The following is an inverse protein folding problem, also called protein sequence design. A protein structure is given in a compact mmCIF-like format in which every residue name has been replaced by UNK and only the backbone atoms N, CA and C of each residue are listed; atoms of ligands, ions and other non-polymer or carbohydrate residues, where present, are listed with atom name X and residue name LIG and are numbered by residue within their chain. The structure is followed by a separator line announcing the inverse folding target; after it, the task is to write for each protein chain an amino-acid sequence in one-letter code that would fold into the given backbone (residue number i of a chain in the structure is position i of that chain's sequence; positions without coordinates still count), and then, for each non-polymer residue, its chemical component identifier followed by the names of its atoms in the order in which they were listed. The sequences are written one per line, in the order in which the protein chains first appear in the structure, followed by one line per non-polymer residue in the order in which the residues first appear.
data_IF_332069649117
#
_entry.id   IF_332069649117
#
_cell.length_a   1.000
_cell.length_b   1.000
_cell.length_c   1.000
_cell.angle_alpha   90.00
_cell.angle_beta   90.00
_cell.angle_gamma   90.00
#
_symmetry.space_group_name_H-M   'P 1'
#
loop_
_entity.id
_entity.type
_entity.pdbx_description
1 polymer ?
#
# COMPACT_ATOMS: atom_id res chain seq x y z
N UNK A 1 -6.93 -11.70 18.27
CA UNK A 1 -5.61 -12.79 19.17
C UNK A 1 -5.43 -11.59 20.15
N UNK A 2 -5.04 -11.65 21.18
CA UNK A 2 -4.36 -11.16 22.65
C UNK A 2 -3.42 -10.40 22.37
N UNK A 3 -2.60 -10.41 21.36
CA UNK A 3 -0.87 -9.83 20.55
C UNK A 3 -1.16 -9.14 19.61
N UNK A 4 -2.41 -9.00 19.23
CA UNK A 4 -2.56 -7.72 18.32
C UNK A 4 -3.13 -6.66 19.07
N UNK A 5 -2.96 -5.32 19.05
CA UNK A 5 -4.19 -4.05 19.30
C UNK A 5 -5.48 -4.52 18.96
N UNK A 6 -6.74 -4.53 19.94
CA UNK A 6 -7.80 -4.26 19.75
C UNK A 6 -8.36 -2.80 18.99
N UNK A 7 -9.76 -2.39 17.86
CA UNK A 7 -9.80 -1.17 17.69
C UNK A 7 -11.38 -1.29 16.73
N UNK A 8 -12.06 -0.30 16.44
CA UNK A 8 -12.86 -0.74 15.79
C UNK A 8 -13.21 -1.19 14.55
N UNK A 9 -13.89 -2.10 14.76
CA UNK A 9 -13.78 -3.33 13.34
C UNK A 9 -15.73 -3.47 13.14
N UNK A 10 -15.77 -4.07 11.72
CA UNK A 10 -16.94 -4.75 11.66
C UNK A 10 -16.95 -5.81 11.85
N UNK A 11 -18.02 -6.74 11.91
CA UNK A 11 -17.42 -8.76 12.09
C UNK A 11 -16.69 -8.90 11.38
N UNK A 12 -15.39 -9.71 11.39
CA UNK A 12 -14.44 -10.25 10.60
C UNK A 12 -15.66 -11.27 9.97
N UNK A 13 -14.85 -11.59 8.15
CA UNK A 13 -15.10 -12.39 7.68
C UNK A 13 -14.52 -13.97 7.65
N UNK A 14 -15.32 -15.02 7.96
CA UNK A 14 -14.77 -16.12 7.91
C UNK A 14 -13.68 -16.70 7.43
N UNK A 15 -12.57 -17.53 7.96
CA UNK A 15 -11.95 -18.47 7.16
C UNK A 15 -12.17 -19.49 6.27
N UNK A 16 -11.81 -19.88 5.34
CA UNK A 16 -12.58 -20.98 4.52
C UNK A 16 -11.93 -22.33 5.36
N UNK A 17 -12.58 -23.44 5.03
CA UNK A 17 -12.54 -24.73 5.50
C UNK A 17 -11.21 -25.15 5.61
N UNK A 18 -10.29 -25.20 4.45
CA UNK A 18 -8.31 -25.42 4.74
C UNK A 18 -7.86 -24.19 5.16
N UNK A 19 -8.15 -23.16 5.58
CA UNK A 19 -7.63 -21.34 6.50
C UNK A 19 -7.63 -21.85 7.99
N UNK A 20 -8.84 -22.56 8.20
CA UNK A 20 -9.38 -22.90 9.97
C UNK A 20 -8.16 -24.12 10.16
N UNK A 21 -8.41 -24.94 9.44
CA UNK A 21 -7.19 -26.33 9.31
C UNK A 21 -5.78 -26.08 9.56
N UNK A 22 -5.13 -25.51 8.37
CA UNK A 22 -3.90 -24.73 8.24
C UNK A 22 -3.54 -24.24 9.42
N UNK A 23 -4.71 -23.20 10.04
CA UNK A 23 -4.42 -21.95 10.92
C UNK A 23 -3.91 -22.74 12.36
N UNK A 24 -5.29 -23.87 12.41
CA UNK A 24 -5.11 -24.52 13.60
C UNK A 24 -3.63 -25.86 14.11
N UNK A 25 -3.09 -26.25 13.00
CA UNK A 25 -2.21 -26.94 12.84
C UNK A 25 -1.05 -25.83 12.88
N UNK A 26 -0.91 -24.82 11.99
CA UNK A 26 0.21 -24.38 12.60
C UNK A 26 0.59 -23.08 14.03
N UNK A 27 -0.89 -23.31 14.73
CA UNK A 27 -0.85 -22.35 16.13
C UNK A 27 -0.16 -23.97 16.84
N UNK A 28 -0.12 -24.86 16.59
CA UNK A 28 0.04 -26.10 17.48
C UNK A 28 1.12 -26.49 17.01
N UNK A 29 2.14 -26.38 15.86
CA UNK A 29 3.32 -26.60 15.50
C UNK A 29 4.14 -25.63 15.98
N UNK A 30 3.91 -24.50 16.14
CA UNK A 30 4.64 -23.27 16.53
C UNK A 30 4.61 -22.80 17.90
N UNK A 31 3.28 -23.60 18.37
CA UNK A 31 2.90 -23.41 20.11
C UNK A 31 2.54 -21.80 20.41
N UNK A 32 1.74 -21.64 19.53
CA UNK A 32 1.05 -19.97 19.63
C UNK A 32 2.15 -18.90 19.34
N UNK A 33 3.54 -19.27 19.01
CA UNK A 33 4.43 -18.25 18.35
C UNK A 33 3.73 -17.48 16.82
N UNK A 34 3.05 -18.37 16.68
CA UNK A 34 2.69 -18.08 14.94
C UNK A 34 1.36 -17.92 15.09
N UNK A 35 0.25 -17.11 14.29
CA UNK A 35 -0.60 -17.56 13.97
C UNK A 35 -1.44 -16.82 12.17
N UNK A 36 -2.19 -18.18 11.78
CA UNK A 36 -3.02 -17.57 11.01
C UNK A 36 -4.29 -17.01 10.82
N UNK A 37 -4.50 -15.60 10.73
CA UNK A 37 -5.46 -15.04 11.10
C UNK A 37 -6.16 -14.21 9.80
N UNK A 38 -7.43 -13.87 10.13
CA UNK A 38 -8.33 -13.45 9.03
C UNK A 38 -7.64 -11.53 9.24
N UNK A 39 -7.33 -11.49 7.69
CA UNK A 39 -6.79 -10.52 7.55
C UNK A 39 -7.32 -8.96 8.06
N UNK A 40 -7.06 -7.86 8.33
CA UNK A 40 -8.11 -6.66 8.44
C UNK A 40 -7.93 -5.79 6.81
N UNK A 41 -9.05 -5.99 6.56
CA UNK A 41 -9.73 -5.91 5.13
C UNK A 41 -10.27 -4.93 5.06
N UNK A 42 -10.30 -4.05 3.86
CA UNK A 42 -10.74 -2.84 3.77
C UNK A 42 -12.73 -2.79 2.98
N UNK A 43 -13.22 -4.15 3.60
CA UNK A 43 -14.67 -4.46 3.17
C UNK A 43 -15.69 -4.43 4.70
N UNK A 44 -16.66 -4.31 3.73
CA UNK A 44 -18.03 -3.94 4.31
C UNK A 44 -18.28 -5.43 4.52
N UNK A 45 -18.57 -5.92 5.75
CA UNK A 45 -18.76 -7.01 6.10
C UNK A 45 -20.42 -7.19 6.59
N UNK A 46 -21.12 -5.85 6.99
CA UNK A 46 -22.23 -6.04 6.81
C UNK A 46 -22.59 -4.73 6.55
N UNK A 47 -24.16 -4.14 6.58
CA UNK A 47 -24.27 -2.90 6.04
C UNK A 47 -23.58 -1.78 7.04
N UNK A 48 -23.20 -0.71 6.57
CA UNK A 48 -22.42 0.52 6.77
C UNK A 48 -22.55 1.38 6.35
N UNK A 49 -23.08 2.86 6.78
CA UNK A 49 -22.45 4.21 6.25
C UNK A 49 -23.47 3.93 4.81
N UNK A 50 -24.55 3.70 4.72
CA UNK A 50 -25.59 3.45 3.63
C UNK A 50 -25.02 2.88 2.29
N UNK A 51 -23.68 1.92 2.83
CA UNK A 51 -23.17 0.89 1.76
C UNK A 51 -23.77 -0.92 1.92
N UNK A 52 -24.48 -1.18 1.04
CA UNK A 52 -24.50 -2.86 1.65
C UNK A 52 -23.30 -3.63 2.05
N UNK A 53 -23.27 -4.83 2.73
CA UNK A 53 -21.74 -5.59 3.03
C UNK A 53 -21.51 -6.41 1.78
N UNK A 54 -20.26 -7.14 1.52
CA UNK A 54 -19.45 -7.67 0.90
C UNK A 54 -20.40 -8.54 -0.04
N UNK A 55 -20.44 -8.59 -1.33
CA UNK A 55 -21.48 -9.68 -2.16
C UNK A 55 -20.56 -11.35 -2.75
N UNK A 56 -18.97 -10.66 -1.86
CA UNK A 56 -18.57 -12.34 -2.64
C UNK A 56 -17.93 -12.48 -3.88
N UNK A 57 -17.85 -11.53 -4.64
CA UNK A 57 -17.88 -11.49 -6.03
C UNK A 57 -16.77 -11.76 -6.04
N UNK A 58 -16.03 -11.63 -6.12
CA UNK A 58 -14.11 -11.87 -6.39
C UNK A 58 -13.60 -10.84 -7.46
N UNK A 59 -14.35 -9.76 -7.52
CA UNK A 59 -13.91 -8.90 -8.85
C UNK A 59 -13.80 -7.11 -7.57
N UNK A 60 -12.87 -7.30 -6.50
CA UNK A 60 -12.74 -5.99 -5.86
C UNK A 60 -11.81 -5.57 -6.41
N UNK A 61 -10.36 -6.01 -6.93
CA UNK A 61 -9.08 -5.44 -8.23
C UNK A 61 -10.21 -4.75 -9.49
N UNK A 62 -11.22 -4.72 -9.94
CA UNK A 62 -12.41 -3.94 -10.85
C UNK A 62 -13.02 -2.89 -10.54
N UNK A 63 -12.99 -3.00 -9.06
CA UNK A 63 -14.22 -2.29 -8.54
C UNK A 63 -15.30 -2.27 -8.06
N UNK A 64 -15.51 -2.22 -6.92
CA UNK A 64 -16.94 -2.86 -6.04
C UNK A 64 -17.91 -1.92 -6.62
N UNK A 65 -18.81 -2.34 -7.72
CA UNK A 65 -20.46 -1.69 -7.86
C UNK A 65 -20.97 -1.73 -6.67
N UNK A 66 -21.19 -2.17 -5.60
CA UNK A 66 -21.91 -2.30 -4.35
C UNK A 66 -21.32 -1.10 -3.48
N UNK A 67 -20.01 -1.15 -3.80
CA UNK A 67 -19.34 0.14 -2.74
C UNK A 67 -18.79 -1.01 -0.87
N UNK A 68 -18.85 -2.07 -1.02
CA UNK A 68 -18.61 -2.83 -0.03
C UNK A 68 -17.25 -3.05 0.27
N UNK A 69 -16.16 -2.66 -1.09
CA UNK A 69 -14.92 -2.42 -0.61
C UNK A 69 -14.45 -0.89 -0.77
N UNK A 70 -13.62 -0.61 -0.11
CA UNK A 70 -13.38 0.80 0.22
C UNK A 70 -12.71 1.22 -1.10
N UNK A 71 -13.22 2.77 -1.09
CA UNK A 71 -12.14 3.04 -2.63
C UNK A 71 -12.92 4.83 -1.86
N UNK A 72 -12.13 6.12 -2.46
CA UNK A 72 -12.46 7.29 -2.35
C UNK A 72 -14.03 7.49 -3.17
N UNK A 73 -13.91 6.86 -4.27
CA UNK A 73 -15.21 7.23 -5.30
C UNK A 73 -16.31 6.70 -4.47
N UNK A 74 -16.12 5.39 -3.16
CA UNK A 74 -17.58 4.43 -2.64
C UNK A 74 -17.51 5.22 -1.22
N UNK A 75 -17.05 5.73 -0.76
CA UNK A 75 -17.01 6.33 0.55
C UNK A 75 -16.70 8.12 0.54
N UNK A 76 -15.29 8.18 1.07
CA UNK A 76 -14.97 9.68 1.22
C UNK A 76 -15.26 10.67 -0.37
N UNK A 77 -15.06 10.14 -1.21
CA UNK A 77 -15.81 11.31 -2.12
C UNK A 77 -16.98 11.95 -2.20
N UNK A 78 -18.20 10.75 -2.34
CA UNK A 78 -19.86 11.12 -1.80
C UNK A 78 -19.85 12.06 -0.51
N UNK A 79 -19.07 11.57 0.44
CA UNK A 79 -19.31 12.46 1.35
C UNK A 79 -18.94 14.10 1.51
N UNK A 80 -17.81 14.09 0.47
CA UNK A 80 -16.88 15.86 0.95
C UNK A 80 -18.21 16.26 -0.15
N UNK A 81 -18.74 15.26 -1.09
CA UNK A 81 -19.59 16.15 -2.12
C UNK A 81 -20.92 16.79 -1.42
N UNK A 82 -21.05 15.99 -0.65
CA UNK A 82 -22.60 15.96 0.31
C UNK A 82 -22.37 17.10 1.23
N UNK A 83 -21.11 17.67 1.70
CA UNK A 83 -21.08 18.84 2.10
C UNK A 83 -21.02 20.22 1.70
N UNK A 84 -21.12 20.47 0.29
CA UNK A 84 -21.58 21.54 -0.73
C UNK A 84 -20.10 22.16 -0.63
N UNK A 85 -19.17 21.95 -0.06
CA UNK A 85 -18.04 22.55 -0.11
C UNK A 85 -16.36 21.66 -0.94
N UNK A 86 -17.03 21.27 -1.74
CA UNK A 86 -15.87 20.47 -2.35
C UNK A 86 -15.90 20.83 -3.98
N UNK A 87 -14.94 21.72 -4.63
CA UNK A 87 -14.75 21.70 -6.23
C UNK A 87 -13.97 20.46 -6.52
N UNK A 88 -14.86 19.50 -7.17
CA UNK A 88 -13.66 18.60 -7.80
C UNK A 88 -13.25 19.15 -9.17
N UNK A 89 -12.19 18.89 -9.52
CA UNK A 89 -11.25 19.50 -11.16
C UNK A 89 -10.89 17.65 -11.37
N UNK A 90 -11.27 17.59 -12.58
CA UNK A 90 -10.87 16.09 -13.20
C UNK A 90 -9.90 16.75 -14.38
N UNK A 91 -8.64 16.22 -15.05
CA UNK A 91 -7.82 16.03 -15.73
C UNK A 91 -7.28 17.71 -15.66
N UNK A 92 -6.73 17.91 -14.38
CA UNK A 92 -6.17 19.21 -13.91
C UNK A 92 -4.83 18.34 -13.34
N UNK A 93 -3.56 18.62 -13.60
CA UNK A 93 -2.05 18.11 -13.93
C UNK A 93 -1.52 19.34 -12.81
N UNK A 94 -1.19 19.38 -11.86
CA UNK A 94 -0.67 20.43 -10.66
C UNK A 94 0.70 20.00 -10.85
N UNK A 95 1.65 21.23 -11.71
CA UNK A 95 2.68 21.19 -12.04
C UNK A 95 3.72 22.14 -11.37
N UNK A 96 3.07 22.98 -10.35
CA UNK A 96 4.27 23.97 -9.65
C UNK A 96 3.21 24.23 -8.46
N UNK A 97 4.31 24.35 -7.44
CA UNK A 97 3.85 24.81 -6.05
C UNK A 97 4.24 26.59 -5.86
N UNK A 98 3.50 27.53 -5.87
CA UNK A 98 4.10 28.99 -6.09
C UNK A 98 4.15 29.12 -4.74
N UNK A 99 5.87 29.82 -4.37
CA UNK A 99 6.18 30.35 -3.19
C UNK A 99 6.53 31.72 -3.19
N UNK A 100 6.02 32.25 -1.89
CA UNK A 100 6.34 33.70 -1.67
C UNK A 100 7.09 33.74 -0.97
N UNK A 101 8.50 34.03 -0.79
CA UNK A 101 9.87 34.47 -0.34
C UNK A 101 9.64 35.24 0.65
N UNK A 102 8.96 36.54 0.45
CA UNK A 102 8.56 37.51 1.22
C UNK A 102 7.80 37.14 2.65
N UNK A 103 7.22 36.35 2.48
CA UNK A 103 5.86 36.04 3.46
C UNK A 103 6.41 34.67 3.63
N UNK A 104 7.36 33.82 3.32
CA UNK A 104 7.82 32.38 3.47
C UNK A 104 6.93 31.37 3.17
N UNK A 105 5.81 31.37 2.62
CA UNK A 105 4.63 30.63 2.20
C UNK A 105 4.52 30.27 0.67
N UNK A 106 3.39 29.13 0.81
CA UNK A 106 3.09 28.87 -0.24
C UNK A 106 1.55 29.92 -0.59
N UNK A 107 1.74 30.08 -2.16
CA UNK A 107 0.51 31.16 -2.24
C UNK A 107 -0.49 30.60 -3.00
N UNK A 108 -0.17 29.09 -3.65
CA UNK A 108 -1.20 28.47 -5.16
C UNK A 108 -0.21 27.34 -5.47
N UNK A 109 -1.38 27.18 -6.70
CA UNK A 109 -0.65 25.92 -7.74
C UNK A 109 -0.77 26.21 -9.18
N UNK A 110 0.50 26.05 -10.14
CA UNK A 110 0.07 26.22 -11.05
C UNK A 110 -0.77 24.54 -11.90
N UNK A 111 -1.72 24.60 -12.57
CA UNK A 111 -2.48 23.60 -12.97
C UNK A 111 -2.41 23.80 -14.57
N UNK A 112 -2.11 22.30 -14.71
CA UNK A 112 -2.52 22.28 -16.49
C UNK A 112 -3.38 21.58 -16.24
N UNK A 113 -4.33 21.71 -17.33
CA UNK A 113 -5.60 21.23 -18.23
C UNK A 113 -5.35 20.34 -19.21
N UNK A 114 -5.30 19.24 -18.82
CA UNK A 114 -5.34 17.95 -19.32
C UNK A 114 -5.69 18.17 -21.08
N UNK A 115 -7.05 18.79 -20.98
CA UNK A 115 -7.58 18.28 -22.18
C UNK A 115 -7.16 19.59 -23.19
N UNK A 116 -7.39 20.87 -22.59
CA UNK A 116 -7.15 22.47 -23.43
C UNK A 116 -5.83 22.87 -23.42
N UNK A 117 -4.78 22.30 -22.65
CA UNK A 117 -3.52 22.31 -22.53
C UNK A 117 -3.20 23.87 -22.26
N UNK A 118 -3.90 24.46 -21.17
CA UNK A 118 -3.75 25.58 -20.83
C UNK A 118 -3.95 25.72 -19.28
N UNK A 119 -2.64 27.07 -19.08
CA UNK A 119 -2.27 26.80 -17.73
C UNK A 119 -3.55 27.83 -16.97
N UNK A 120 -3.51 26.96 -15.76
CA UNK A 120 -4.54 27.91 -14.56
C UNK A 120 -3.69 28.31 -13.39
N UNK A 121 -3.73 29.60 -12.85
CA UNK A 121 -3.19 29.18 -11.38
C UNK A 121 -4.57 29.38 -10.12
N UNK A 122 -4.17 28.70 -9.07
CA UNK A 122 -5.07 28.21 -8.24
C UNK A 122 -4.46 28.98 -6.98
N UNK A 123 -5.09 29.99 -6.29
CA UNK A 123 -4.48 30.57 -5.12
C UNK A 123 -5.02 29.52 -3.88
N UNK A 124 -4.36 29.40 -2.88
CA UNK A 124 -4.80 28.90 -1.80
C UNK A 124 -4.40 29.28 -0.55
N UNK A 125 -4.80 28.97 0.80
CA UNK A 125 -4.46 29.32 2.07
C UNK A 125 -3.08 28.04 2.26
N UNK A 126 -4.14 27.04 2.40
CA UNK A 126 -3.26 25.86 2.87
C UNK A 126 -3.46 24.83 1.70
N UNK A 127 -1.98 24.23 1.39
CA UNK A 127 -1.84 23.06 0.35
C UNK A 127 -1.72 21.35 1.05
N UNK A 128 -2.72 20.74 0.11
CA UNK A 128 -2.07 19.06 0.70
C UNK A 128 -1.73 18.39 -0.61
N UNK A 129 -0.50 18.05 -0.60
CA UNK A 129 0.15 17.33 -1.61
C UNK A 129 0.10 15.83 -0.96
N UNK A 130 -1.33 15.25 -2.28
CA UNK A 130 -1.36 13.88 -1.81
C UNK A 130 -1.63 12.93 -3.09
N UNK A 131 -0.28 13.27 -3.92
CA UNK A 131 -0.54 12.65 -5.57
C UNK A 131 0.30 11.53 -5.33
N UNK A 132 0.35 10.71 -4.23
CA UNK A 132 1.43 9.29 -4.36
C UNK A 132 2.84 9.19 -4.10
N UNK A 133 3.77 8.90 -3.27
CA UNK A 133 4.82 9.66 -2.93
C UNK A 133 5.68 9.93 -4.10
N UNK A 134 5.51 8.96 -5.40
CA UNK A 134 6.83 9.81 -6.35
C UNK A 134 6.14 11.08 -7.26
N UNK A 135 4.97 11.15 -7.16
CA UNK A 135 4.26 12.24 -7.92
C UNK A 135 4.07 13.28 -6.57
N UNK A 136 4.30 13.54 -5.60
CA UNK A 136 4.31 14.30 -4.68
C UNK A 136 5.65 14.67 -4.68
N UNK A 137 6.75 13.72 -4.39
CA UNK A 137 7.93 14.03 -4.75
C UNK A 137 8.04 14.60 -6.29
N UNK A 138 7.82 14.63 -7.04
CA UNK A 138 7.87 15.11 -8.44
C UNK A 138 7.34 16.68 -8.27
N UNK A 139 6.03 16.74 -7.68
CA UNK A 139 5.47 18.27 -7.34
C UNK A 139 6.55 19.28 -6.84
N UNK A 140 7.00 18.25 -5.73
CA UNK A 140 7.95 19.49 -4.93
C UNK A 140 9.21 19.90 -5.17
N UNK A 141 10.13 18.79 -6.25
CA UNK A 141 10.73 19.03 -6.85
C UNK A 141 10.89 20.11 -8.06
N UNK A 142 9.57 20.06 -8.57
CA UNK A 142 9.05 20.71 -9.97
C UNK A 142 8.94 22.59 -9.43
N UNK A 143 8.44 22.24 -7.79
CA UNK A 143 8.81 23.45 -7.37
C UNK A 143 9.74 24.44 -6.88
N UNK A 144 11.03 24.60 -7.47
CA UNK A 144 12.01 25.30 -7.64
C UNK A 144 11.78 26.62 -7.51
N UNK A 145 12.73 27.69 -6.90
CA UNK A 145 12.55 28.76 -6.88
C UNK A 145 14.09 29.24 -6.57
N UNK A 146 14.14 31.03 -6.44
CA UNK A 146 15.55 31.11 -6.20
C UNK A 146 16.06 31.08 -5.17
N UNK A 147 15.00 30.61 -4.03
CA UNK A 147 15.27 30.19 -2.29
C UNK A 147 15.55 28.82 -2.37
N UNK A 148 14.99 28.04 -3.40
CA UNK A 148 15.02 26.43 -2.95
C UNK A 148 15.27 25.96 -4.39
N UNK A 149 16.39 26.10 -4.63
CA UNK A 149 16.85 25.62 -6.36
C UNK A 149 16.59 23.94 -6.61
N UNK A 150 16.74 23.26 -5.15
CA UNK A 150 16.62 21.37 -5.35
C UNK A 150 14.93 21.29 -5.76
N UNK A 151 14.18 22.40 -4.93
CA UNK A 151 12.53 22.49 -4.88
C UNK A 151 11.81 22.83 -3.78
N UNK A 152 10.76 22.49 -3.60
CA UNK A 152 10.42 23.53 -1.86
C UNK A 152 10.33 21.94 -1.26
N UNK A 153 11.02 22.10 0.31
CA UNK A 153 11.30 21.16 0.79
C UNK A 153 12.61 20.35 0.77
N UNK A 154 13.32 21.29 0.13
CA UNK A 154 15.09 21.17 -0.56
C UNK A 154 16.14 21.52 0.98
N UNK A 155 15.77 22.08 1.68
CA UNK A 155 16.49 22.74 2.70
C UNK A 155 17.65 21.54 3.17
N UNK A 156 16.76 20.00 3.83
CA UNK A 156 17.64 19.63 4.28
C UNK A 156 18.21 18.54 3.46
N UNK A 157 18.54 18.80 2.14
CA UNK A 157 18.67 17.27 1.21
C UNK A 157 18.35 16.34 1.19
N UNK A 158 16.91 16.21 1.98
CA UNK A 158 16.72 14.82 2.14
C UNK A 158 15.43 14.71 1.06
N UNK A 159 14.87 15.54 0.20
CA UNK A 159 13.97 15.07 -0.81
C UNK A 159 14.42 14.63 -1.51
N UNK A 160 13.66 13.53 -1.82
CA UNK A 160 14.03 12.51 -3.31
C UNK A 160 14.72 11.36 -2.61
N UNK A 161 15.48 11.09 -1.61
CA UNK A 161 15.69 10.06 -0.85
C UNK A 161 15.11 9.39 -0.04
N UNK A 162 15.60 8.34 0.40
CA UNK A 162 15.24 7.31 1.49
C UNK A 162 13.77 6.12 0.68
N UNK A 163 13.83 6.03 -0.74
CA UNK A 163 12.87 5.75 -1.50
C UNK A 163 12.54 4.28 -0.71
N UNK A 164 11.71 3.54 -0.27
CA UNK A 164 11.42 2.43 -0.01
C UNK A 164 9.72 1.74 -0.74
N UNK A 165 9.89 0.92 -0.80
CA UNK A 165 8.48 -0.02 -1.19
C UNK A 165 8.67 -1.19 -0.52
N UNK A 166 7.65 -2.27 -0.65
CA UNK A 166 7.50 -3.89 0.42
C UNK A 166 8.49 -4.63 -1.12
N UNK A 167 9.66 -5.18 -0.51
CA UNK A 167 9.38 -6.38 -1.27
C UNK A 167 8.57 -7.62 -1.80
N UNK A 168 7.80 -7.72 -2.59
CA UNK A 168 7.12 -8.71 -2.51
C UNK A 168 7.06 -9.53 -3.92
N UNK A 169 6.18 -10.73 -4.19
CA UNK A 169 6.53 -11.16 -5.30
C UNK A 169 7.21 -12.99 -4.82
N UNK A 170 7.34 -12.90 -3.56
CA UNK A 170 8.29 -14.19 -3.06
C UNK A 170 7.45 -14.89 -2.07
N UNK A 171 7.18 -16.20 -1.64
CA UNK A 171 6.67 -16.80 -1.33
C UNK A 171 6.14 -19.00 -1.41
N UNK A 172 4.77 -19.35 -0.91
CA UNK A 172 4.81 -20.66 -1.40
C UNK A 172 3.40 -20.64 -1.74
N UNK A 173 2.89 -21.62 -2.23
CA UNK A 173 1.72 -22.62 -1.90
C UNK A 173 1.52 -23.94 -2.60
N UNK A 174 0.41 -24.44 -1.72
CA UNK A 174 0.71 -25.91 -2.08
C UNK A 174 -0.81 -26.16 -2.09
N UNK A 175 -1.38 -27.51 -2.11
CA UNK A 175 -2.63 -28.61 -2.29
C UNK A 175 -3.00 -28.77 -0.71
N UNK A 176 -4.22 -28.61 -0.34
CA UNK A 176 -4.67 -29.09 0.82
C UNK A 176 -6.23 -30.03 0.32
N UNK A 177 -5.62 -31.45 1.00
CA UNK A 177 -6.83 -32.80 0.54
C UNK A 177 -7.79 -32.49 1.66
N UNK A 178 -8.56 -33.26 1.87
CA UNK A 178 -9.64 -33.93 2.35
C UNK A 178 -10.91 -32.88 2.40
N UNK A 179 -11.26 -31.77 2.02
CA UNK A 179 -12.05 -30.82 1.80
C UNK A 179 -12.76 -30.89 0.20
N UNK A 180 -13.09 -32.24 -0.43
CA UNK A 180 -13.40 -32.11 -1.86
C UNK A 180 -14.90 -31.97 -1.55
N UNK A 181 -15.05 -32.30 -1.00
CA UNK A 181 -17.23 -31.89 -0.32
C UNK A 181 -17.48 -30.79 -0.47
N UNK A 182 -16.07 -29.72 -0.07
CA UNK A 182 -16.82 -28.30 0.61
C UNK A 182 -15.98 -27.28 -0.84
N UNK A 183 -16.99 -26.01 -0.45
CA UNK A 183 -16.62 -25.35 -1.77
C UNK A 183 -17.25 -23.94 -1.06
N UNK A 184 -16.71 -22.97 -1.41
CA UNK A 184 -17.19 -21.30 -1.45
C UNK A 184 -17.66 -20.53 -2.67
N UNK A 185 -18.45 -19.66 -2.15
CA UNK A 185 -18.79 -18.66 -3.69
C UNK A 185 -17.89 -17.39 -3.07
N UNK A 186 -17.44 -17.07 -4.21
CA UNK A 186 -16.77 -16.15 -4.97
C UNK A 186 -15.62 -16.06 -3.52
N UNK A 187 -14.44 -15.21 -4.01
CA UNK A 187 -13.33 -15.20 -3.20
C UNK A 187 -13.62 -13.75 -2.54
N UNK A 188 -12.98 -14.05 -0.75
CA UNK A 188 -12.83 -12.74 0.23
C UNK A 188 -11.75 -12.15 0.23
N UNK A 189 -12.08 -10.94 -0.33
CA UNK A 189 -10.65 -10.22 -0.98
C UNK A 189 -9.72 -10.26 0.45
N UNK A 190 -8.34 -10.27 0.21
CA UNK A 190 -7.38 -10.06 1.08
C UNK A 190 -6.88 -11.41 1.92
N UNK A 191 -7.76 -12.73 1.78
CA UNK A 191 -7.54 -13.23 2.47
C UNK A 191 -7.45 -13.65 3.81
N UNK A 192 -5.98 -14.63 4.51
CA UNK A 192 -6.03 -14.47 5.77
C UNK A 192 -4.52 -13.65 5.57
N UNK A 193 -3.90 -13.61 6.79
CA UNK A 193 -2.79 -12.95 7.28
C UNK A 193 -1.95 -13.53 8.35
N UNK A 194 -0.59 -13.65 8.43
CA UNK A 194 0.32 -13.89 9.55
C UNK A 194 0.98 -13.04 9.82
N UNK A 195 0.75 -12.23 11.26
CA UNK A 195 1.67 -11.65 11.53
C UNK A 195 3.09 -11.45 11.60
N UNK A 196 3.71 -10.55 11.65
CA UNK A 196 5.27 -10.52 11.84
C UNK A 196 5.44 -11.27 13.36
N UNK A 197 6.80 -12.15 13.41
CA UNK A 197 6.83 -12.98 13.93
C UNK A 197 8.83 -13.13 14.25
N UNK A 198 9.64 -12.36 12.99
CA UNK A 198 10.70 -12.80 13.25
C UNK A 198 11.39 -11.66 13.59
N UNK A 199 12.55 -11.81 14.31
CA UNK A 199 13.25 -10.55 14.96
C UNK A 199 12.02 -9.84 16.27
N UNK A 200 11.45 -10.63 16.82
CA UNK A 200 10.52 -10.16 17.76
C UNK A 200 10.72 -11.02 18.90
N UNK A 201 11.00 -10.82 19.83
CA UNK A 201 11.40 -11.65 21.52
C UNK A 201 12.57 -11.73 21.18
N UNK A 202 12.88 -13.31 21.21
CA UNK A 202 13.98 -14.06 21.39
C UNK A 202 14.14 -14.35 20.00
N UNK A 203 13.52 -14.46 18.88
CA UNK A 203 13.66 -14.39 17.53
C UNK A 203 15.14 -14.05 16.76
N UNK A 204 16.23 -13.92 17.13
CA UNK A 204 16.74 -13.24 16.16
C UNK A 204 17.75 -13.41 14.57
N UNK A 205 17.61 -12.89 13.59
CA UNK A 205 17.85 -13.12 12.80
C UNK A 205 19.54 -11.90 12.28
N UNK A 206 19.82 -12.52 11.04
CA UNK A 206 21.12 -11.63 10.64
C UNK A 206 20.54 -10.84 9.43
N UNK A 207 19.66 -10.45 9.40
CA UNK A 207 18.83 -9.17 8.64
C UNK A 207 18.02 -8.75 9.98
N UNK A 208 17.11 -7.11 10.08
CA UNK A 208 16.76 -6.78 11.06
C UNK A 208 15.16 -6.33 10.32
N UNK A 209 14.71 -5.69 11.11
CA UNK A 209 12.84 -5.58 10.82
C UNK A 209 12.56 -7.05 10.66
N UNK A 210 11.90 -6.90 9.62
CA UNK A 210 11.44 -8.33 9.19
C UNK A 210 9.81 -8.98 8.19
N UNK A 211 9.04 -9.01 8.12
CA UNK A 211 7.95 -9.52 7.32
C UNK A 211 6.41 -10.20 7.93
N UNK A 212 5.61 -10.26 7.38
CA UNK A 212 4.04 -10.50 7.62
C UNK A 212 3.93 -11.51 5.90
N UNK A 213 2.81 -12.26 6.30
CA UNK A 213 2.42 -13.13 5.23
C UNK A 213 0.79 -12.88 4.79
N UNK A 214 0.76 -12.28 3.57
CA UNK A 214 -0.61 -12.34 3.43
C UNK A 214 -0.85 -13.67 2.23
N UNK A 215 -2.11 -14.14 2.41
CA UNK A 215 -2.47 -15.15 1.69
C UNK A 215 -3.95 -15.53 1.09
N UNK A 216 -3.95 -17.25 0.77
CA UNK A 216 -5.49 -17.14 0.80
C UNK A 216 -5.90 -18.74 0.54
N UNK A 217 -6.67 -19.26 0.63
CA UNK A 217 -7.21 -20.78 0.54
C UNK A 217 -8.50 -20.53 -0.48
N UNK A 218 -8.27 -21.14 -1.72
CA UNK A 218 -9.51 -21.21 -2.78
C UNK A 218 -9.21 -22.75 -2.87
N UNK A 219 -10.15 -22.98 -3.64
CA UNK A 219 -10.93 -24.01 -4.40
C UNK A 219 -10.37 -23.87 -6.32
N UNK A 220 -9.88 -24.64 -6.71
CA UNK A 220 -9.11 -24.75 -7.85
C UNK A 220 -10.96 -24.42 -9.22
N UNK A 221 -11.21 -23.46 -9.98
CA UNK A 221 -12.04 -23.99 -10.30
C UNK A 221 -12.21 -24.26 -11.98
N UNK A 222 -13.25 -24.69 -12.76
CA UNK A 222 -13.46 -24.95 -14.15
C UNK A 222 -12.03 -24.92 -15.25
N UNK A 223 -11.28 -23.46 -15.06
CA UNK A 223 -10.25 -22.78 -15.40
C UNK A 223 -9.41 -23.83 -15.27
N UNK A 224 -8.65 -24.25 -14.57
CA UNK A 224 -7.51 -25.96 -14.46
C UNK A 224 -7.76 -26.32 -15.39
N UNK A 225 -8.89 -26.81 -15.91
CA UNK A 225 -9.06 -28.56 -17.20
C UNK A 225 -8.86 -27.99 -18.37
N UNK A 226 -8.46 -26.22 -19.17
CA UNK A 226 -8.67 -25.99 -20.10
C UNK A 226 -6.95 -26.03 -20.35
N UNK A 227 -6.42 -26.25 -19.57
CA UNK A 227 -5.31 -26.40 -19.91
C UNK A 227 -4.82 -27.85 -20.30
N UNK A 228 -5.33 -28.57 -19.99
CA UNK A 228 -5.30 -30.08 -20.29
C UNK A 228 -6.08 -30.70 -21.71
N UNK A 229 -5.89 -29.75 -22.61
CA UNK A 229 -6.60 -29.39 -24.39
C UNK A 229 -7.48 -31.14 -24.71
N UNK A 230 -8.23 -31.51 -23.33
CA UNK A 230 -9.26 -32.11 -23.70
C UNK A 230 -10.27 -31.59 -24.74
N UNK A 231 -10.80 -32.49 -25.55
CA UNK A 231 -12.11 -32.27 -26.19
C UNK A 231 -13.03 -32.93 -26.12
N UNK A 232 -14.21 -32.76 -26.56
CA UNK A 232 -15.62 -34.07 -26.56
C UNK A 232 -16.66 -33.55 -24.92
N UNK A 233 -16.72 -34.77 -25.20
CA UNK A 233 -17.88 -34.95 -23.75
C UNK A 233 -17.47 -35.23 -22.52
N UNK A 234 -16.12 -35.57 -22.02
CA UNK A 234 -14.82 -35.58 -21.25
C UNK A 234 -14.26 -34.41 -20.43
N UNK A 235 -14.16 -33.57 -21.66
CA UNK A 235 -13.80 -31.75 -21.76
C UNK A 235 -14.98 -31.51 -20.74
N UNK A 236 -16.36 -31.59 -20.95
CA UNK A 236 -17.26 -30.63 -21.03
C UNK A 236 -17.47 -31.44 -19.49
N UNK A 237 -17.60 -32.81 -19.27
CA UNK A 237 -17.78 -33.58 -17.67
C UNK A 237 -16.61 -33.00 -16.92
N UNK A 238 -15.33 -32.72 -17.22
CA UNK A 238 -13.66 -32.10 -16.26
C UNK A 238 -14.43 -31.05 -16.05
N UNK A 239 -15.04 -29.83 -17.12
CA UNK A 239 -15.33 -28.52 -16.75
C UNK A 239 -16.33 -28.31 -15.39
N UNK A 240 -17.14 -29.47 -15.33
CA UNK A 240 -17.95 -29.50 -14.29
C UNK A 240 -17.30 -29.91 -12.59
N UNK A 241 -16.76 -30.50 -13.19
CA UNK A 241 -15.86 -30.83 -11.35
C UNK A 241 -14.87 -29.85 -10.96
N UNK A 242 -15.49 -29.50 -9.71
CA UNK A 242 -14.46 -28.56 -9.12
C UNK A 242 -13.21 -29.27 -8.80
N UNK A 243 -11.80 -28.04 -9.02
CA UNK A 243 -10.30 -28.89 -8.73
C UNK A 243 -10.26 -29.35 -7.48
N UNK A 244 -8.56 -29.00 -6.73
CA UNK A 244 -8.66 -28.97 -5.70
C UNK A 244 -8.19 -28.01 -4.76
N UNK A 245 -8.25 -27.75 -3.89
CA UNK A 245 -7.89 -27.07 -3.11
C UNK A 245 -6.54 -26.69 -2.58
N UNK A 246 -5.98 -24.96 -3.20
CA UNK A 246 -5.08 -24.65 -2.77
C UNK A 246 -5.00 -23.61 -1.88
N UNK A 247 -3.59 -23.49 -1.17
CA UNK A 247 -3.16 -22.43 0.20
C UNK A 247 -2.25 -21.99 -0.46
N UNK A 248 -2.00 -20.44 -0.98
CA UNK A 248 -0.64 -20.06 -0.77
C UNK A 248 -0.60 -18.67 -0.07
N UNK A 249 0.73 -18.43 -0.01
CA UNK A 249 1.14 -17.32 1.19
C UNK A 249 2.25 -16.22 0.52
N UNK A 250 2.30 -14.94 0.49
CA UNK A 250 3.35 -14.07 -0.08
C UNK A 250 3.80 -13.24 0.84
N UNK A 251 5.00 -13.20 1.21
CA UNK A 251 5.79 -11.94 2.02
C UNK A 251 5.94 -10.79 1.77
N UNK A 252 5.12 -10.22 2.77
CA UNK A 252 5.53 -8.55 2.90
C UNK A 252 6.36 -8.00 3.90
N UNK A 253 7.59 -8.23 3.15
CA UNK A 253 9.04 -7.31 3.76
C UNK A 253 9.24 -6.08 3.68
N UNK A 254 9.75 -5.69 5.26
CA UNK A 254 10.13 -4.45 5.05
C UNK A 254 11.15 -3.70 4.38
N UNK A 255 11.59 -3.03 3.91
CA UNK A 255 12.40 -2.13 2.89
C UNK A 255 12.90 -1.18 3.46
N UNK A 256 14.41 -1.45 4.32
CA UNK A 256 14.97 -0.23 5.03
C UNK A 256 15.02 1.24 4.43
N UNK A 257 15.28 2.57 5.22
CA UNK A 257 15.42 3.75 4.20
C UNK A 257 16.66 3.51 4.17
N UNK A 258 17.05 3.90 2.82
CA UNK A 258 18.47 4.09 2.63
C UNK A 258 19.13 5.05 1.75
N UNK A 259 19.87 5.81 1.72
CA UNK A 259 20.09 7.15 1.38
C UNK A 259 20.55 7.03 0.10
N UNK A 260 21.04 6.04 -0.72
CA UNK A 260 21.06 5.87 -2.19
C UNK A 260 20.01 5.51 -2.82
N UNK A 261 18.63 5.00 -2.19
CA UNK A 261 17.41 4.64 -2.72
C UNK A 261 16.60 6.20 -2.68
N UNK A 262 17.37 6.97 -3.96
CA UNK A 262 16.54 8.30 -4.62
C UNK A 262 15.57 8.32 -5.90
N UNK A 263 14.81 9.25 -5.96
CA UNK A 263 14.64 9.83 -7.13
C UNK A 263 14.70 11.21 -7.39
N UNK A 264 15.12 11.61 -8.47
CA UNK A 264 15.42 12.59 -9.26
C UNK A 264 14.81 13.06 -10.56
N UNK A 265 15.05 14.43 -10.65
CA UNK A 265 14.25 14.86 -11.70
C UNK A 265 15.06 14.76 -13.30
N UNK A 266 14.83 14.08 -14.19
CA UNK A 266 15.07 14.09 -15.53
C UNK A 266 14.96 15.21 -16.21
N UNK A 267 15.80 16.29 -16.53
CA UNK A 267 15.79 17.26 -16.30
C UNK A 267 15.75 17.25 -18.64
N UNK A 268 16.05 16.71 -19.23
CA UNK A 268 16.15 16.09 -20.51
C UNK A 268 15.24 15.63 -21.07
N UNK A 269 14.47 14.70 -20.30
CA UNK A 269 13.30 13.56 -20.80
C UNK A 269 11.97 14.38 -20.39
N UNK A 270 11.17 14.57 -21.50
CA UNK A 270 9.88 15.00 -21.08
C UNK A 270 8.78 14.03 -20.86
N UNK A 271 7.51 13.88 -20.70
CA UNK A 271 6.53 13.69 -20.94
C UNK A 271 5.37 14.31 -22.11
N UNK A 272 4.81 13.50 -22.25
CA UNK A 272 3.62 14.09 -23.30
C UNK A 272 3.23 15.79 -23.08
N UNK A 273 3.18 16.01 -21.88
CA UNK A 273 3.02 17.38 -21.57
C UNK A 273 3.89 18.39 -21.59
N UNK A 274 4.79 17.84 -21.73
CA UNK A 274 6.45 18.72 -22.04
C UNK A 274 7.24 19.31 -20.70
N UNK A 275 6.40 18.12 -19.53
CA UNK A 275 6.53 18.40 -18.33
C UNK A 275 8.11 17.01 -18.05
N UNK A 276 9.43 17.63 -17.00
CA UNK A 276 10.28 16.67 -16.47
C UNK A 276 9.60 15.13 -15.86
N UNK A 277 10.31 14.37 -16.43
CA UNK A 277 9.97 12.92 -16.22
C UNK A 277 10.54 12.56 -14.47
N UNK A 278 10.85 11.47 -13.30
CA UNK A 278 11.33 10.95 -12.13
C UNK A 278 12.59 10.57 -13.04
N UNK A 279 13.78 10.45 -12.72
CA UNK A 279 14.50 8.72 -12.73
C UNK A 279 14.60 8.37 -11.41
N UNK A 280 14.60 7.16 -11.37
CA UNK A 280 13.99 6.35 -10.00
C UNK A 280 15.41 5.79 -9.89
N UNK A 281 16.28 5.48 -8.92
CA UNK A 281 17.26 4.55 -9.16
C UNK A 281 17.08 4.22 -7.27
N UNK A 282 16.93 2.95 -7.51
CA UNK A 282 16.30 1.84 -5.97
C UNK A 282 16.69 0.58 -6.75
N UNK A 283 17.16 -0.14 -5.27
CA UNK A 283 17.55 -1.36 -5.30
C UNK A 283 17.09 -2.44 -3.70
N UNK A 284 17.07 -3.39 -3.72
CA UNK A 284 17.12 -3.74 -2.59
C UNK A 284 18.87 -4.36 -2.34
N UNK A 285 19.01 -3.85 -1.15
CA UNK A 285 20.03 -4.11 -0.11
C UNK A 285 20.37 -5.33 0.41
N UNK A 286 21.70 -5.83 1.42
CA UNK A 286 21.87 -7.15 1.86
C UNK A 286 20.41 -7.54 2.46
N UNK A 287 20.38 -6.72 3.94
CA UNK A 287 19.19 -6.91 4.86
C UNK A 287 18.02 -7.36 3.98
N UNK A 288 17.47 -6.91 2.56
CA UNK A 288 16.36 -7.17 2.18
C UNK A 288 16.94 -8.84 1.79
N UNK A 289 17.90 -9.40 0.70
CA UNK A 289 17.91 -10.19 0.28
C UNK A 289 18.31 -11.21 0.99
N UNK A 290 18.82 -11.12 2.61
CA UNK A 290 19.01 -11.88 3.43
C UNK A 290 17.19 -12.27 4.23
N UNK A 291 16.49 -11.61 4.30
CA UNK A 291 15.19 -10.92 4.37
C UNK A 291 13.98 -12.20 3.31
N UNK A 292 14.55 -11.80 2.06
CA UNK A 292 13.65 -12.50 0.88
C UNK A 292 14.53 -14.27 0.84
N UNK A 293 15.28 -14.61 0.86
CA UNK A 293 15.59 -15.80 1.25
C UNK A 293 14.49 -16.51 2.38
N UNK A 294 14.65 -15.73 3.86
CA UNK A 294 14.00 -16.45 4.72
C UNK A 294 12.72 -16.64 4.33
N UNK A 295 11.85 -15.59 3.94
CA UNK A 295 10.55 -15.78 3.38
C UNK A 295 10.38 -17.04 2.66
N UNK A 296 10.87 -17.04 1.74
CA UNK A 296 10.85 -18.29 0.79
C UNK A 296 11.06 -19.69 1.61
N UNK A 297 12.25 -20.07 2.35
CA UNK A 297 12.10 -21.01 3.03
C UNK A 297 11.20 -21.39 4.09
N UNK A 298 10.74 -19.95 4.68
CA UNK A 298 9.83 -20.17 5.84
C UNK A 298 8.42 -20.67 5.29
N UNK A 299 8.37 -19.95 4.60
CA UNK A 299 7.10 -20.34 4.14
C UNK A 299 6.63 -21.89 3.18
N UNK A 300 7.57 -22.14 2.29
CA UNK A 300 7.89 -23.53 2.37
C UNK A 300 7.77 -24.43 3.39
N UNK A 301 8.86 -24.45 4.18
CA UNK A 301 8.92 -25.35 5.70
C UNK A 301 7.12 -24.88 6.33
N UNK A 302 6.69 -23.45 6.40
CA UNK A 302 5.19 -23.34 7.19
C UNK A 302 4.37 -24.22 6.80
N UNK A 303 4.44 -24.52 5.20
CA UNK A 303 2.90 -25.11 4.65
C UNK A 303 3.35 -26.48 4.98
N UNK A 304 4.49 -27.02 4.38
CA UNK A 304 4.36 -28.42 4.40
C UNK A 304 4.30 -28.95 5.96
N UNK A 305 4.72 -28.50 6.76
CA UNK A 305 4.39 -28.88 8.14
C UNK A 305 2.60 -28.53 8.56
N UNK A 306 2.52 -28.03 8.36
CA UNK A 306 1.04 -27.25 7.98
C UNK A 306 0.45 -28.70 7.29
N UNK A 307 1.07 -29.99 6.83
CA UNK A 307 0.20 -30.94 6.05
C UNK A 307 -0.03 -30.25 4.34
N UNK A 308 0.27 -28.88 4.17
CA UNK A 308 0.11 -29.35 2.79
C UNK A 308 1.14 -29.85 1.54
N UNK A 309 0.57 -30.73 0.54
CA UNK A 309 0.75 -31.24 -0.55
C UNK A 309 1.79 -30.57 -1.94
N UNK A 310 2.69 -30.98 -2.38
CA UNK A 310 2.83 -30.70 -3.18
C UNK A 310 3.42 -28.76 -3.06
N UNK A 311 4.06 -28.26 -2.34
CA UNK A 311 4.48 -27.10 -1.98
C UNK A 311 5.34 -26.91 -2.76
N UNK A 312 4.86 -25.59 -3.53
CA UNK A 312 6.26 -24.66 -4.36
C UNK A 312 6.71 -23.71 -3.83
N UNK A 313 7.59 -23.25 -3.95
CA UNK A 313 8.12 -21.62 -3.29
C UNK A 313 7.96 -20.90 -5.11
N UNK A 314 7.79 -19.86 -5.14
CA UNK A 314 7.91 -18.62 -6.00
C UNK A 314 8.64 -17.29 -5.51
N UNK A 315 9.56 -16.84 -6.50
CA UNK A 315 9.97 -15.52 -6.18
C UNK A 315 10.32 -14.71 -7.36
N UNK A 316 9.64 -14.00 -7.28
CA UNK A 316 10.23 -13.13 -8.40
C UNK A 316 11.60 -12.08 -8.59
N UNK A 317 11.92 -11.33 -9.50
CA UNK A 317 13.22 -10.66 -9.49
C UNK A 317 13.28 -9.76 -8.56
N UNK A 318 12.56 -9.42 -7.61
CA UNK A 318 13.04 -8.45 -6.53
C UNK A 318 13.03 -7.30 -7.03
N UNK A 319 12.66 -6.59 -8.15
CA UNK A 319 12.58 -5.43 -8.45
C UNK A 319 12.06 -4.71 -7.70
N UNK A 320 12.40 -3.15 -7.01
CA UNK A 320 11.51 -2.44 -6.51
C UNK A 320 10.52 -1.84 -7.10
N UNK A 321 9.35 -0.87 -6.54
CA UNK A 321 8.07 0.00 -7.35
C UNK A 321 7.17 -1.53 -7.95
N UNK A 322 7.34 -2.78 -7.83
CA UNK A 322 5.89 -3.99 -7.90
C UNK A 322 5.39 -3.66 -6.48
N UNK A 323 5.90 -3.88 -5.53
CA UNK A 323 4.78 -3.12 -4.11
C UNK A 323 3.44 -2.45 -4.69
N UNK A 324 3.86 -1.59 -4.90
CA UNK A 324 2.54 -0.44 -5.05
C UNK A 324 2.13 0.45 -3.62
N UNK A 325 3.91 -0.32 -3.36
CA UNK A 325 3.37 1.21 -1.67
C UNK A 325 4.54 1.45 -1.53
N UNK A 326 4.93 2.31 -2.04
CA UNK A 326 5.74 3.56 -2.60
C UNK A 326 6.03 4.45 -1.08
N UNK A 327 7.14 4.10 -0.61
CA UNK A 327 7.48 5.25 0.72
C UNK A 327 8.54 6.01 0.72
N UNK A 328 8.39 7.13 1.68
CA UNK A 328 9.72 8.03 1.74
C UNK A 328 9.89 9.11 1.19
N UNK A 329 10.75 9.58 0.70
CA UNK A 329 11.31 10.35 -0.47
C UNK A 329 10.59 12.49 0.33
N UNK A 330 9.59 12.15 0.65
CA UNK A 330 9.73 13.18 1.61
C UNK A 330 9.60 13.28 3.04
N UNK A 331 10.64 12.50 3.32
CA UNK A 331 10.11 11.47 5.07
C UNK A 331 10.17 13.35 6.61
N UNK A 332 9.38 12.27 7.22
CA UNK A 332 8.81 13.29 8.57
C UNK A 332 10.23 13.20 9.11
N UNK A 333 9.95 14.12 10.15
CA UNK A 333 11.03 14.37 11.19
C UNK A 333 11.17 15.07 12.25
N UNK A 334 11.96 15.53 13.06
CA UNK A 334 12.34 16.42 14.64
C UNK A 334 13.14 16.96 14.00
N UNK A 335 13.73 17.19 13.28
CA UNK A 335 14.95 18.18 12.72
C UNK A 335 15.07 18.81 11.44
N UNK A 336 14.59 19.77 11.09
CA UNK A 336 14.90 20.40 9.87
C UNK A 336 15.67 19.98 9.15
N UNK A 337 17.22 19.57 9.43
CA UNK A 337 18.35 19.44 8.75
C UNK A 337 18.10 18.18 8.13
N UNK A 338 17.34 16.91 8.59
CA UNK A 338 17.62 15.54 8.13
C UNK A 338 16.26 14.66 7.83
N UNK A 339 15.29 16.00 7.54
CA UNK A 339 13.76 15.30 6.82
C UNK A 339 13.43 16.79 6.00
N UNK A 340 11.96 16.05 5.63
CA UNK A 340 11.52 17.31 4.78
C UNK A 340 10.33 18.24 5.31
N UNK A 341 9.57 16.97 5.97
CA UNK A 341 8.55 17.19 6.83
C UNK A 341 9.20 17.66 8.63
N UNK A 342 8.16 17.98 8.95
CA UNK A 342 8.04 17.95 10.66
C UNK A 342 6.91 17.36 10.73
N UNK A 343 6.88 16.96 12.45
CA UNK A 343 5.92 16.35 13.06
C UNK A 343 4.29 16.05 12.92
N UNK A 344 3.61 17.39 12.10
CA UNK A 344 2.79 18.16 11.90
C UNK A 344 2.50 17.46 9.87
N UNK A 345 3.44 16.82 9.69
CA UNK A 345 3.14 16.87 7.96
C UNK A 345 3.51 17.99 7.24
N UNK A 346 3.66 19.12 8.20
CA UNK A 346 3.98 20.56 7.29
C UNK A 346 5.69 20.28 6.70
N UNK A 347 5.37 20.57 5.33
CA UNK A 347 7.09 21.21 4.63
C UNK A 347 7.82 22.47 5.39
N UNK A 348 9.11 22.29 6.36
CA UNK A 348 9.61 22.87 6.63
C UNK A 348 10.58 24.02 5.73
N UNK A 349 10.13 24.46 5.03
CA UNK A 349 10.43 25.63 4.10
C UNK A 349 9.50 26.51 3.67
N UNK A 350 7.85 25.23 4.07
CA UNK A 350 6.36 26.28 3.89
C UNK A 350 5.93 25.62 4.69
N UNK A 351 5.24 26.36 6.05
CA UNK A 351 4.39 25.46 6.88
C UNK A 351 3.17 25.40 6.56
N UNK A 352 2.20 26.24 5.17
CA UNK A 352 0.96 26.03 4.99
C UNK A 352 1.03 25.06 3.57
N UNK A 353 2.10 24.32 3.37
CA UNK A 353 2.12 23.17 2.57
C UNK A 353 2.04 21.54 3.55
N UNK A 354 1.57 20.75 3.25
CA UNK A 354 1.25 19.57 3.88
C UNK A 354 1.40 18.24 3.34
N UNK A 355 2.06 17.24 3.42
CA UNK A 355 2.79 15.90 2.48
C UNK A 355 1.83 14.90 3.40
N UNK A 356 0.70 14.08 2.82
CA UNK A 356 0.03 13.12 4.23
C UNK A 356 -0.07 11.66 3.03
N UNK A 357 0.59 11.43 1.74
CA UNK A 357 0.53 10.40 1.15
C UNK A 357 1.97 9.30 1.86
N UNK A 358 2.17 8.08 1.16
CA UNK A 358 3.07 7.45 1.42
C UNK A 358 4.75 8.42 1.21
N UNK A 359 5.02 9.23 0.63
CA UNK A 359 6.46 10.37 0.99
C UNK A 359 6.69 10.83 2.32
N UNK A 360 6.07 10.41 3.04
CA UNK A 360 6.19 11.29 4.98
C UNK A 360 6.73 10.43 5.11
N UNK A 361 6.86 8.85 5.08
CA UNK A 361 7.27 7.82 5.79
C UNK A 361 8.51 7.67 5.87
N UNK A 362 8.65 7.66 7.41
CA UNK A 362 10.11 7.21 8.03
C UNK A 362 11.05 5.86 7.58
N UNK A 363 9.74 4.55 7.58
CA UNK A 363 10.00 3.29 7.58
C UNK A 363 8.40 2.62 6.55
N UNK A 364 9.18 1.56 6.12
CA UNK A 364 8.05 0.87 5.96
C UNK A 364 7.70 0.00 6.90
N UNK A 365 6.48 -0.77 6.89
CA UNK A 365 6.43 -1.66 7.88
C UNK A 365 6.16 -3.19 7.36
N UNK A 366 5.72 -4.00 7.79
CA UNK A 366 5.22 -5.40 6.95
C UNK A 366 3.72 -6.08 6.15
N UNK A 367 2.89 -4.30 6.35
CA UNK A 367 1.65 -4.11 5.95
C UNK A 367 0.93 -3.29 5.11
N UNK A 368 0.15 -3.21 4.24
CA UNK A 368 -0.36 -2.20 3.56
C UNK A 368 -0.51 -1.22 4.48
N UNK A 369 -0.02 0.46 3.85
CA UNK A 369 0.15 0.85 4.37
C UNK A 369 -0.91 2.11 4.63
N UNK A 370 -2.23 2.21 3.79
CA UNK A 370 -3.15 3.15 2.76
C UNK A 370 -4.09 3.61 4.37
N UNK A 371 -4.03 2.46 5.31
CA UNK A 371 -4.69 3.30 6.67
C UNK A 371 -3.59 4.01 7.27
N UNK A 372 -2.44 4.19 7.29
CA UNK A 372 -1.48 4.80 7.87
C UNK A 372 -1.52 6.39 7.21
N UNK A 373 -1.40 6.50 6.21
CA UNK A 373 -1.66 7.63 5.05
C UNK A 373 -2.79 8.47 5.86
N UNK A 374 -3.93 7.54 5.79
CA UNK A 374 -5.60 8.32 6.12
C UNK A 374 -5.52 8.95 7.81
N UNK A 375 -4.89 8.49 8.70
CA UNK A 375 -4.81 8.44 9.93
C UNK A 375 -3.64 9.68 9.96
N UNK A 376 -2.91 10.23 9.47
CA UNK A 376 -2.11 10.79 9.62
C UNK A 376 -2.54 12.01 8.45
N UNK A 377 -3.38 12.00 7.61
CA UNK A 377 -3.85 13.05 6.49
C UNK A 377 -5.17 13.48 7.96
N UNK A 378 -5.77 12.74 8.67
CA UNK A 378 -6.98 13.29 9.44
C UNK A 378 -6.25 14.24 10.57
N UNK A 379 -5.41 13.45 11.06
CA UNK A 379 -4.47 14.28 11.99
C UNK A 379 -3.86 15.94 11.52
N UNK A 380 -3.39 15.67 10.63
CA UNK A 380 -2.47 17.01 9.82
C UNK A 380 -3.93 18.16 9.41
N UNK A 381 -4.79 17.48 9.13
CA UNK A 381 -6.29 18.05 8.11
C UNK A 381 -6.71 19.20 9.96
N UNK A 382 -6.69 18.07 10.82
CA UNK A 382 -7.33 19.24 11.87
C UNK A 382 -6.32 20.03 12.59
N UNK A 383 -5.25 19.61 12.38
CA UNK A 383 -3.98 20.33 13.16
C UNK A 383 -3.84 22.09 12.01
N UNK A 384 -4.40 21.32 11.00
CA UNK A 384 -4.54 22.85 9.62
C UNK A 384 -5.28 23.71 9.98
N UNK A 385 -6.53 23.08 10.38
CA UNK A 385 -8.05 24.07 10.68
C UNK A 385 -7.41 24.47 11.69
N UNK A 386 -6.80 23.75 12.70
CA UNK A 386 -6.64 24.29 14.09
C UNK A 386 -5.70 26.05 14.00
N UNK A 387 -4.35 25.97 13.66
CA UNK A 387 -3.84 26.65 12.67
C UNK A 387 -4.05 27.81 12.09
N UNK A 388 -4.97 27.32 11.07
CA UNK A 388 -5.73 28.58 10.72
C UNK A 388 -6.77 29.44 11.31
N UNK A 389 -7.53 28.87 12.48
CA UNK A 389 -8.10 29.20 13.07
C UNK A 389 -7.55 30.17 13.97
N UNK A 390 -6.54 30.08 14.29
CA UNK A 390 -5.42 31.07 15.20
C UNK A 390 -4.51 32.28 14.75
N UNK A 391 -4.65 32.07 13.01
CA UNK A 391 -4.16 32.98 12.19
C UNK A 391 -2.60 32.51 11.82
N UNK A 392 -1.96 31.94 12.34
CA UNK A 392 -0.72 31.03 12.04
C UNK A 392 -0.22 30.44 10.44
N UNK A 393 -1.65 30.43 9.99
CA UNK A 393 -1.54 28.96 8.37
C UNK A 393 -2.75 30.71 7.74
#
# INVERSE_FOLDING_TARGET
IDLLPDGQFLPPMDLTCVEKDVAARIKEIYKGSRHLIIGRTANITVPHQGRPGCQFRNKCWLGCQFGGYFSTQSSTLPAAVATGNLTLRPFSIVTEIKYDKDKKRATGVIVLDAETNKTIEYKAKIIFVNASTLNSTWLLMNSATDVWEGGLGSSSGALGKYLMDHHLGIGAGGVVEGYEDQYTFGRRANGFYIPRYRNVGDDKRDYVRGFGYQGGGTRQGWQHEVAEFSIGGQFKDAMTEPGVWTLGMGGFGEMLPDETNKVTLDKTKKDKWGLNVLNIDCELKDNEIKMRKDILEDAKEMLERAGAKNVQGFEGDGTPGRGIHEMGTARMGRDPKTSVLNGNNQVWDAPNVFVTDGSFMTSANCVNPSLTYMAFTARAADFAVSELKKGNL
#
